data_IF_631330881785
#
_entry.id   IF_631330881785
#
_cell.length_a   1.000
_cell.length_b   1.000
_cell.length_c   1.000
_cell.angle_alpha   90.00
_cell.angle_beta   90.00
_cell.angle_gamma   90.00
#
_symmetry.space_group_name_H-M   'P 1'
#
loop_
_entity.id
_entity.type
_entity.pdbx_description
1 polymer ?
#
# COMPACT_ATOMS: atom_id res chain seq x y z
N UNK A 1 -26.13 -11.50 26.56
CA UNK A 1 -25.47 -10.29 25.26
C UNK A 1 -24.13 -11.10 24.91
N UNK A 2 -24.17 -11.27 23.53
CA UNK A 2 -22.68 -12.39 23.19
C UNK A 2 -21.81 -11.76 23.49
N UNK A 3 -20.86 -11.13 23.68
CA UNK A 3 -19.31 -10.59 23.36
C UNK A 3 -18.96 -11.46 22.53
N UNK A 4 -18.93 -10.92 21.69
CA UNK A 4 -18.34 -11.06 20.01
C UNK A 4 -16.61 -10.39 20.40
N UNK A 5 -15.69 -10.72 21.01
CA UNK A 5 -14.25 -10.47 21.10
C UNK A 5 -14.09 -10.70 19.01
N UNK A 6 -13.12 -9.99 18.55
CA UNK A 6 -13.86 -10.02 16.44
C UNK A 6 -13.59 -10.85 16.22
N UNK A 7 -14.14 -12.27 16.43
CA UNK A 7 -13.70 -13.31 15.73
C UNK A 7 -13.12 -14.80 16.08
N UNK A 8 -12.70 -13.98 17.30
CA UNK A 8 -11.19 -14.94 18.09
C UNK A 8 -12.18 -15.84 18.47
N UNK A 9 -11.42 -17.26 18.71
CA UNK A 9 -11.97 -18.83 19.48
C UNK A 9 -11.34 -18.86 20.33
N UNK A 10 -10.05 -18.64 20.17
CA UNK A 10 -8.84 -19.37 20.84
C UNK A 10 -7.79 -17.88 21.02
N UNK A 11 -8.12 -17.12 21.71
CA UNK A 11 -7.28 -15.52 21.17
C UNK A 11 -5.86 -16.31 22.15
N UNK A 12 -4.59 -15.70 21.41
CA UNK A 12 -3.56 -15.53 22.06
C UNK A 12 -2.96 -13.89 21.46
N UNK A 13 -1.66 -13.92 22.43
CA UNK A 13 -1.03 -12.84 22.45
C UNK A 13 -0.03 -12.56 20.88
N UNK A 14 0.19 -11.43 20.36
CA UNK A 14 1.25 -12.13 19.50
C UNK A 14 2.38 -12.24 19.87
N UNK A 15 3.25 -12.98 18.99
CA UNK A 15 4.70 -13.22 19.30
C UNK A 15 5.99 -12.39 19.77
N UNK A 16 5.63 -10.52 19.94
CA UNK A 16 6.12 -9.99 20.22
C UNK A 16 6.01 -8.83 21.29
N UNK A 17 4.34 -9.89 21.79
CA UNK A 17 4.11 -8.78 23.32
C UNK A 17 4.86 -9.41 24.58
N UNK A 18 5.13 -8.16 25.50
CA UNK A 18 5.66 -8.62 26.54
C UNK A 18 4.70 -8.23 27.70
N UNK A 19 5.00 -9.35 28.98
CA UNK A 19 3.93 -9.20 29.94
C UNK A 19 5.03 -8.67 31.05
N UNK A 20 4.40 -7.52 31.89
CA UNK A 20 4.62 -7.46 33.47
C UNK A 20 3.94 -7.43 34.36
N UNK A 21 3.80 -8.62 35.52
CA UNK A 21 2.96 -8.38 36.49
C UNK A 21 3.44 -8.06 37.63
N UNK A 22 2.68 -6.96 38.15
CA UNK A 22 3.17 -6.88 40.04
C UNK A 22 1.89 -6.98 40.33
N UNK A 23 2.14 -7.17 42.26
CA UNK A 23 1.19 -7.44 43.42
C UNK A 23 -0.48 -6.77 42.48
N UNK A 24 -0.71 -6.07 42.05
CA UNK A 24 -2.09 -4.94 41.79
C UNK A 24 -2.21 -4.70 40.62
N UNK A 25 -1.15 -4.81 39.53
CA UNK A 25 -1.38 -4.07 38.36
C UNK A 25 -0.58 -5.08 37.31
N UNK A 26 -1.00 -5.33 36.06
CA UNK A 26 -0.78 -5.95 34.63
C UNK A 26 -0.23 -4.91 33.75
N UNK A 27 1.09 -5.10 33.15
CA UNK A 27 1.39 -4.23 31.91
C UNK A 27 1.97 -4.91 31.08
N UNK A 28 0.81 -4.80 29.80
CA UNK A 28 1.37 -5.87 28.39
C UNK A 28 1.52 -4.77 27.57
N UNK A 29 2.84 -4.92 26.40
CA UNK A 29 3.45 -3.91 25.97
C UNK A 29 3.39 -4.69 24.28
N UNK A 30 3.28 -4.16 23.09
CA UNK A 30 3.52 -4.27 22.04
C UNK A 30 4.24 -3.56 21.35
N UNK A 31 5.48 -3.25 20.57
CA UNK A 31 5.93 -1.69 20.15
C UNK A 31 5.81 -1.07 21.09
N UNK A 32 5.23 0.32 20.73
CA UNK A 32 4.83 1.29 21.22
C UNK A 32 3.70 1.58 22.30
N UNK A 33 2.81 0.40 21.82
CA UNK A 33 1.32 -0.05 22.11
C UNK A 33 1.73 -0.35 23.61
N UNK A 34 0.64 -0.08 25.21
CA UNK A 34 1.08 -0.37 26.25
C UNK A 34 -0.58 -0.53 26.67
N UNK A 35 -0.98 -1.45 27.45
CA UNK A 35 -2.17 -1.82 27.84
C UNK A 35 -1.62 -2.26 29.38
N UNK A 36 -2.19 -0.98 30.08
CA UNK A 36 -2.26 -1.77 31.19
C UNK A 36 -3.70 -1.36 32.61
N UNK A 37 -3.49 -2.39 33.04
CA UNK A 37 -5.05 -2.60 34.24
C UNK A 37 -4.39 -3.05 35.42
N UNK A 38 -5.66 -2.52 36.38
CA UNK A 38 -4.84 -2.72 38.36
C UNK A 38 -6.44 -3.52 38.41
N UNK A 39 -5.81 -4.70 39.51
CA UNK A 39 -6.59 -5.60 40.06
C UNK A 39 -6.25 -5.63 41.55
N UNK A 40 -7.12 -6.58 42.10
CA UNK A 40 -7.01 -6.72 43.89
C UNK A 40 -5.79 -7.83 43.66
N UNK A 41 -4.92 -7.54 44.61
CA UNK A 41 -3.80 -8.40 45.50
C UNK A 41 -4.13 -9.88 45.08
N UNK A 42 -5.09 -9.72 45.94
CA UNK A 42 -6.20 -11.51 45.83
C UNK A 42 -5.98 -12.60 44.34
N UNK A 43 -5.96 -11.38 43.36
CA UNK A 43 -6.34 -11.56 42.16
C UNK A 43 -5.29 -12.16 41.46
N UNK A 44 -4.13 -11.49 41.82
CA UNK A 44 -3.01 -11.65 41.07
C UNK A 44 -2.73 -13.26 40.86
N UNK A 45 -2.69 -13.91 40.79
CA UNK A 45 -2.59 -15.27 40.32
C UNK A 45 -3.38 -15.82 39.51
N UNK A 46 -4.27 -14.98 39.16
CA UNK A 46 -5.97 -15.55 38.41
C UNK A 46 -5.21 -14.94 37.22
N UNK A 47 -5.03 -13.54 37.29
CA UNK A 47 -4.55 -12.56 36.01
C UNK A 47 -3.03 -13.68 35.71
N UNK A 48 -2.12 -13.95 36.25
CA UNK A 48 -0.86 -14.45 35.74
C UNK A 48 -1.38 -15.87 34.78
N UNK A 49 -2.26 -16.61 35.51
CA UNK A 49 -3.06 -17.53 34.72
C UNK A 49 -3.46 -17.53 33.42
N UNK A 50 -4.30 -16.33 33.58
CA UNK A 50 -5.17 -15.38 32.16
C UNK A 50 -4.22 -15.66 31.06
N UNK A 51 -2.90 -14.49 31.55
CA UNK A 51 -1.84 -14.13 30.45
C UNK A 51 -1.45 -15.53 29.84
N UNK A 52 -0.97 -16.05 30.89
CA UNK A 52 0.42 -17.69 31.07
C UNK A 52 -0.87 -18.34 29.44
N UNK A 53 -1.80 -18.60 29.61
CA UNK A 53 -3.12 -18.82 28.46
C UNK A 53 -3.15 -18.24 27.62
N UNK A 54 -3.02 -16.52 27.27
CA UNK A 54 -3.34 -15.94 26.38
C UNK A 54 -1.38 -15.85 25.60
N UNK A 55 -0.33 -15.91 26.31
CA UNK A 55 1.18 -16.32 25.67
C UNK A 55 1.31 -17.79 25.24
N UNK A 56 0.51 -18.46 25.98
CA UNK A 56 0.66 -20.22 25.42
C UNK A 56 -0.37 -20.30 24.09
N UNK A 57 -1.57 -19.52 23.97
CA UNK A 57 -2.54 -19.89 22.95
C UNK A 57 -2.86 -21.50 23.19
N UNK A 58 -4.00 -21.53 22.17
CA UNK A 58 -4.99 -22.73 21.97
C UNK A 58 -6.21 -23.12 22.88
N UNK A 59 -6.34 -22.09 24.08
CA UNK A 59 -7.62 -22.45 24.80
C UNK A 59 -9.01 -21.62 24.67
N UNK A 60 -9.73 -21.94 24.39
CA UNK A 60 -11.29 -21.25 23.97
C UNK A 60 -11.33 -20.64 25.19
N UNK A 61 -12.04 -19.45 25.17
CA UNK A 61 -12.41 -18.28 25.49
C UNK A 61 -13.28 -18.63 27.15
N UNK A 62 -13.99 -19.65 26.59
CA UNK A 62 -15.02 -20.32 27.63
C UNK A 62 -14.71 -21.05 28.86
N UNK A 63 -13.18 -21.69 28.09
CA UNK A 63 -12.08 -22.73 28.95
C UNK A 63 -11.16 -21.63 30.04
N UNK A 64 -11.05 -20.02 28.99
CA UNK A 64 -10.15 -19.81 29.96
C UNK A 64 -10.98 -18.96 31.09
N UNK A 65 -12.11 -18.65 30.71
CA UNK A 65 -13.01 -17.71 31.79
C UNK A 65 -13.20 -18.80 33.12
N UNK A 66 -13.50 -20.24 32.97
CA UNK A 66 -13.77 -21.01 34.09
C UNK A 66 -12.45 -21.52 34.34
N UNK A 67 -10.85 -21.48 33.77
CA UNK A 67 -9.60 -21.54 34.33
C UNK A 67 -9.44 -20.38 35.36
N UNK A 68 -10.08 -19.24 35.38
CA UNK A 68 -9.86 -18.20 36.23
C UNK A 68 -10.99 -17.71 36.72
N UNK A 69 -11.51 -18.28 38.09
CA UNK A 69 -12.82 -18.43 38.27
C UNK A 69 -12.85 -17.24 39.25
N UNK A 70 -11.53 -17.10 39.38
CA UNK A 70 -11.83 -15.71 40.96
C UNK A 70 -12.10 -14.40 39.59
N UNK A 71 -11.55 -13.99 38.73
CA UNK A 71 -11.81 -13.11 37.60
C UNK A 71 -12.75 -13.15 36.54
N UNK A 72 -13.95 -14.32 36.68
CA UNK A 72 -14.50 -14.64 35.04
C UNK A 72 -15.26 -13.88 34.69
N UNK A 73 -15.70 -12.97 35.67
CA UNK A 73 -16.78 -11.24 35.43
C UNK A 73 -15.75 -10.78 34.06
N UNK A 74 -14.50 -10.73 34.21
CA UNK A 74 -13.41 -9.62 34.11
C UNK A 74 -12.95 -9.99 32.81
N UNK A 75 -12.97 -11.38 32.44
CA UNK A 75 -12.49 -11.50 31.41
C UNK A 75 -12.78 -11.26 30.25
N UNK A 76 -14.17 -11.02 29.85
CA UNK A 76 -14.74 -10.30 28.59
C UNK A 76 -13.78 -9.32 28.52
N UNK A 77 -14.27 -8.33 28.91
CA UNK A 77 -13.46 -6.68 29.16
C UNK A 77 -12.22 -6.76 28.97
N UNK A 78 -11.36 -7.65 29.75
CA UNK A 78 -10.36 -7.66 29.50
C UNK A 78 -9.53 -7.96 27.74
N UNK A 79 -10.45 -9.39 27.44
CA UNK A 79 -9.86 -9.54 26.16
C UNK A 79 -10.61 -8.48 24.98
N UNK A 80 -11.55 -7.82 25.52
CA UNK A 80 -12.23 -6.72 24.58
C UNK A 80 -10.83 -5.49 24.47
N UNK A 81 -10.54 -5.08 25.68
CA UNK A 81 -9.18 -4.53 25.82
C UNK A 81 -7.91 -4.50 25.04
N UNK A 82 -7.68 -5.99 25.06
CA UNK A 82 -6.54 -6.37 24.73
C UNK A 82 -6.70 -6.63 23.14
N UNK A 83 -8.13 -6.52 22.29
CA UNK A 83 -8.09 -6.65 20.90
C UNK A 83 -8.11 -5.32 20.39
N UNK A 84 -8.93 -4.55 21.04
CA UNK A 84 -8.92 -3.02 20.81
C UNK A 84 -7.87 -2.55 20.68
N UNK A 85 -6.28 -2.67 21.10
CA UNK A 85 -5.14 -2.38 20.99
C UNK A 85 -4.24 -3.39 19.94
N UNK A 86 -4.73 -4.67 19.41
CA UNK A 86 -4.18 -5.17 18.44
C UNK A 86 -2.77 -6.25 19.35
N UNK A 87 -3.33 -6.80 20.86
CA UNK A 87 -2.33 -7.37 21.48
C UNK A 87 -2.66 -9.03 20.88
N UNK A 88 -4.20 -9.07 20.31
CA UNK A 88 -4.59 -10.40 20.37
C UNK A 88 -4.67 -11.29 18.74
N UNK A 89 -4.54 -12.76 18.45
CA UNK A 89 -4.26 -13.08 17.39
C UNK A 89 -4.96 -14.25 17.28
N UNK A 90 -5.72 -15.05 16.99
CA UNK A 90 -6.32 -16.35 16.79
C UNK A 90 -4.96 -17.36 16.88
N UNK A 91 -4.95 -18.44 18.30
CA UNK A 91 -3.45 -19.31 18.16
C UNK A 91 -3.79 -20.36 16.88
N UNK A 92 -4.37 -20.33 16.39
CA UNK A 92 -4.49 -21.74 15.38
C UNK A 92 -5.15 -20.70 14.38
N UNK A 93 -4.81 -20.99 13.26
CA UNK A 93 -5.29 -19.93 11.64
C UNK A 93 -6.68 -20.92 11.53
N UNK A 94 -7.80 -19.91 11.64
CA UNK A 94 -8.93 -20.45 11.41
C UNK A 94 -8.76 -20.27 9.86
N UNK A 95 -9.11 -21.94 9.64
CA UNK A 95 -9.38 -22.05 7.81
C UNK A 95 -10.49 -21.57 7.28
N UNK A 96 -11.72 -21.56 8.51
CA UNK A 96 -12.15 -19.89 8.01
C UNK A 96 -11.83 -18.84 7.45
N UNK A 97 -12.01 -18.10 6.16
CA UNK A 97 -11.65 -17.27 5.73
C UNK A 97 -10.39 -16.79 5.28
N UNK A 98 -9.50 -18.39 4.88
CA UNK A 98 -8.15 -18.09 4.51
C UNK A 98 -8.84 -17.89 3.15
N UNK A 99 -7.53 -17.16 2.68
CA UNK A 99 -7.54 -17.16 0.85
C UNK A 99 -6.69 -17.42 0.16
N UNK A 100 -6.30 -17.87 -0.67
CA UNK A 100 -4.99 -17.56 -1.75
C UNK A 100 -4.44 -16.43 -2.32
N UNK A 101 -3.31 -15.92 -2.50
CA UNK A 101 -2.98 -14.62 -3.02
C UNK A 101 -3.78 -14.65 -4.40
N UNK A 102 -3.76 -15.34 -5.18
CA UNK A 102 -4.47 -15.90 -6.04
C UNK A 102 -6.52 -15.50 -5.90
N UNK A 103 -6.97 -15.68 -5.30
CA UNK A 103 -8.51 -15.08 -5.01
C UNK A 103 -8.16 -13.59 -4.28
N UNK A 104 -7.44 -13.51 -3.40
CA UNK A 104 -7.35 -11.72 -2.61
C UNK A 104 -7.25 -11.05 -4.13
N UNK A 105 -6.08 -10.93 -4.78
CA UNK A 105 -5.78 -10.25 -6.31
C UNK A 105 -7.53 -10.29 -7.20
N UNK A 106 -7.49 -11.15 -7.38
CA UNK A 106 -9.16 -10.67 -7.72
C UNK A 106 -9.91 -10.08 -7.03
N UNK A 107 -10.36 -10.48 -5.53
CA UNK A 107 -11.05 -9.19 -5.24
C UNK A 107 -10.50 -8.10 -4.88
N UNK A 108 -9.21 -7.57 -5.19
CA UNK A 108 -8.40 -6.67 -5.18
C UNK A 108 -8.59 -5.88 -6.58
N UNK A 109 -8.96 -6.58 -7.45
CA UNK A 109 -9.19 -6.05 -9.09
C UNK A 109 -10.81 -5.69 -8.62
N UNK A 110 -11.55 -5.78 -8.12
CA UNK A 110 -12.65 -5.62 -7.97
C UNK A 110 -12.86 -4.55 -7.24
N UNK A 111 -11.78 -4.47 -6.21
CA UNK A 111 -12.17 -3.43 -5.25
C UNK A 111 -11.73 -2.11 -6.03
N UNK A 112 -10.06 -2.49 -6.68
CA UNK A 112 -9.78 -0.85 -8.02
C UNK A 112 -10.84 -0.80 -8.97
N UNK A 113 -11.46 -1.66 -9.57
CA UNK A 113 -12.76 -1.42 -10.35
C UNK A 113 -13.99 -0.58 -9.72
N UNK A 114 -14.61 -0.84 -8.61
CA UNK A 114 -15.38 -0.31 -8.27
C UNK A 114 -14.86 0.89 -7.08
N UNK A 115 -14.05 1.30 -6.81
CA UNK A 115 -13.62 2.47 -6.35
C UNK A 115 -13.33 3.54 -7.25
N UNK A 116 -12.43 2.85 -8.41
CA UNK A 116 -12.13 3.80 -9.87
C UNK A 116 -14.16 4.22 -9.98
N UNK A 117 -14.90 3.42 -10.36
CA UNK A 117 -15.85 3.38 -10.98
C UNK A 117 -17.07 4.62 -9.90
N UNK A 118 -16.53 4.58 -8.52
CA UNK A 118 -17.23 5.26 -7.35
C UNK A 118 -17.04 6.64 -7.11
N UNK A 119 -15.63 6.70 -6.98
CA UNK A 119 -14.72 7.75 -6.29
C UNK A 119 -14.42 8.90 -7.30
N UNK A 120 -13.81 8.52 -8.68
CA UNK A 120 -13.65 9.16 -9.21
C UNK A 120 -13.50 8.65 -10.58
N UNK A 121 -14.30 9.22 -12.06
CA UNK A 121 -14.36 9.60 -13.48
C UNK A 121 -12.64 10.01 -13.30
N UNK A 122 -11.70 9.43 -13.64
CA UNK A 122 -10.06 9.90 -14.00
C UNK A 122 -10.48 11.38 -14.24
N UNK A 123 -9.69 12.42 -13.56
CA UNK A 123 -10.51 14.03 -12.96
C UNK A 123 -9.57 13.93 -14.85
N UNK A 124 -8.24 14.25 -14.84
CA UNK A 124 -7.18 14.21 -15.85
C UNK A 124 -7.78 13.40 -17.31
N UNK A 125 -8.37 12.25 -16.96
CA UNK A 125 -8.55 11.74 -18.25
C UNK A 125 -9.79 12.75 -18.61
N UNK A 126 -11.15 12.80 -17.80
CA UNK A 126 -11.95 13.83 -18.18
C UNK A 126 -11.78 15.30 -18.65
N UNK A 127 -10.68 15.77 -18.09
CA UNK A 127 -9.86 17.19 -18.82
C UNK A 127 -9.40 16.56 -19.74
N UNK A 128 -8.72 15.42 -20.42
CA UNK A 128 -8.08 15.15 -22.00
C UNK A 128 -9.86 15.01 -23.04
N UNK A 129 -10.67 14.45 -22.32
CA UNK A 129 -11.38 14.21 -23.32
C UNK A 129 -12.38 14.98 -24.12
N UNK A 130 -12.83 16.27 -22.66
CA UNK A 130 -13.70 17.05 -22.69
C UNK A 130 -12.23 18.75 -23.39
N UNK A 131 -11.51 18.41 -23.34
CA UNK A 131 -10.28 19.56 -24.33
C UNK A 131 -10.31 20.09 -23.45
N UNK A 132 -10.26 20.26 -22.12
CA UNK A 132 -9.70 21.24 -21.00
C UNK A 132 -8.34 21.29 -20.59
N UNK A 133 -7.78 20.00 -20.69
CA UNK A 133 -6.31 20.22 -20.06
C UNK A 133 -5.77 20.61 -20.93
N UNK A 134 -4.62 21.97 -20.49
CA UNK A 134 -4.07 23.36 -20.78
C UNK A 134 -2.34 22.26 -21.40
N UNK A 135 -1.84 22.98 -22.01
CA UNK A 135 0.00 22.50 -22.35
C UNK A 135 0.59 22.39 -21.29
N UNK A 136 0.23 23.68 -19.74
CA UNK A 136 1.17 23.17 -18.72
C UNK A 136 0.71 21.68 -17.76
N UNK A 137 -0.73 21.78 -17.70
CA UNK A 137 -1.33 20.44 -17.10
C UNK A 137 -0.98 19.15 -18.09
N UNK A 138 0.10 19.20 -19.19
CA UNK A 138 0.08 17.62 -19.91
C UNK A 138 1.63 17.78 -19.50
N UNK A 139 2.50 18.86 -19.91
CA UNK A 139 3.48 19.15 -19.16
C UNK A 139 4.06 18.53 -17.90
N UNK A 140 2.99 19.11 -17.15
CA UNK A 140 3.21 18.82 -15.14
C UNK A 140 2.90 17.27 -15.07
N UNK A 141 1.87 16.34 -16.06
CA UNK A 141 1.75 15.25 -15.74
C UNK A 141 2.72 13.91 -16.38
N UNK A 142 3.18 14.70 -17.52
CA UNK A 142 4.52 13.56 -17.78
C UNK A 142 5.98 13.53 -16.92
N UNK A 143 6.02 15.19 -16.45
CA UNK A 143 7.24 15.57 -15.33
C UNK A 143 6.98 14.33 -13.98
N UNK A 144 5.41 14.51 -13.66
CA UNK A 144 4.88 13.50 -12.25
C UNK A 144 5.34 12.03 -12.57
N UNK A 145 4.97 11.89 -13.81
CA UNK A 145 5.39 10.51 -14.04
C UNK A 145 6.71 10.08 -14.18
N UNK A 146 7.43 11.04 -14.51
CA UNK A 146 8.89 10.83 -14.81
C UNK A 146 9.72 10.07 -13.56
N UNK A 147 9.10 10.79 -12.32
CA UNK A 147 9.71 10.62 -11.09
C UNK A 147 9.05 9.56 -10.74
N UNK A 148 7.23 9.03 -10.99
CA UNK A 148 7.39 7.64 -10.70
C UNK A 148 8.02 6.42 -11.20
N UNK A 149 8.50 6.67 -12.37
CA UNK A 149 9.48 5.95 -13.30
C UNK A 149 11.11 5.74 -13.22
N UNK A 150 11.34 7.10 -12.54
CA UNK A 150 12.43 7.29 -12.30
C UNK A 150 12.76 6.59 -10.46
N UNK A 151 11.86 7.02 -9.96
CA UNK A 151 11.65 6.16 -8.64
C UNK A 151 11.96 4.24 -8.02
N UNK A 152 10.82 4.02 -9.63
CA UNK A 152 10.55 2.37 -9.75
C UNK A 152 11.85 1.65 -9.23
N UNK A 153 12.97 1.69 -9.77
CA UNK A 153 14.14 0.37 -9.71
C UNK A 153 14.74 0.37 -7.96
N UNK A 154 14.66 1.60 -7.30
CA UNK A 154 14.87 2.01 -5.68
C UNK A 154 14.00 1.56 -5.24
N UNK A 155 12.19 1.54 -5.13
CA UNK A 155 10.97 1.28 -4.53
C UNK A 155 11.07 -0.49 -4.58
N UNK A 156 11.61 -1.12 -6.19
CA UNK A 156 11.10 -2.54 -6.34
C UNK A 156 12.69 -3.04 -5.41
N UNK A 157 14.02 -2.55 -5.39
CA UNK A 157 15.23 -2.69 -5.19
C UNK A 157 14.83 -3.30 -3.47
N UNK A 158 14.39 -2.74 -2.73
CA UNK A 158 13.85 -3.11 -1.14
C UNK A 158 13.38 -4.36 -1.00
N UNK A 159 12.48 -4.79 -2.14
CA UNK A 159 11.12 -5.60 -2.11
C UNK A 159 12.24 -7.08 -1.67
N UNK A 160 13.36 -7.27 -2.77
CA UNK A 160 14.15 -8.12 -2.74
C UNK A 160 14.82 -9.32 -1.26
N UNK A 161 14.62 -7.93 -0.94
CA UNK A 161 14.84 -8.12 1.48
C UNK A 161 14.05 -9.22 1.92
N UNK A 162 12.50 -9.41 1.16
CA UNK A 162 11.49 -9.54 1.59
C UNK A 162 11.04 -10.91 0.93
N UNK A 163 11.95 -11.38 -0.35
CA UNK A 163 11.47 -12.62 -1.44
C UNK A 163 11.82 -14.05 -0.33
N UNK A 164 10.34 -14.78 -0.32
CA UNK A 164 10.46 -15.80 0.56
C UNK A 164 10.74 -16.94 -0.04
N UNK A 165 10.73 -17.08 -1.09
CA UNK A 165 11.05 -18.24 -2.51
C UNK A 165 12.22 -18.19 -3.41
N UNK A 166 12.72 -18.86 -4.27
CA UNK A 166 13.33 -18.64 -5.34
C UNK A 166 12.42 -18.02 -6.17
N UNK A 167 11.86 -18.49 -5.97
CA UNK A 167 10.59 -18.36 -7.70
C UNK A 167 10.40 -16.35 -7.52
N UNK A 168 9.84 -16.59 -6.20
CA UNK A 168 9.06 -14.65 -5.98
C UNK A 168 10.73 -13.79 -5.91
N UNK A 169 11.82 -14.28 -5.76
CA UNK A 169 13.29 -13.84 -6.15
C UNK A 169 13.30 -13.32 -7.27
N UNK A 170 13.20 -14.20 -8.46
CA UNK A 170 13.61 -14.20 -9.39
C UNK A 170 12.72 -13.62 -10.76
N UNK A 171 11.18 -13.54 -10.06
CA UNK A 171 10.29 -12.66 -10.59
C UNK A 171 11.17 -11.26 -10.00
N UNK A 172 11.09 -10.61 -8.68
CA UNK A 172 11.40 -9.83 -8.39
C UNK A 172 12.64 -9.15 -9.42
N UNK A 173 13.51 -9.87 -8.96
CA UNK A 173 14.90 -9.98 -9.92
C UNK A 173 14.35 -9.10 -11.43
N UNK A 174 13.51 -10.31 -11.92
CA UNK A 174 13.16 -9.77 -13.68
C UNK A 174 12.59 -8.50 -13.98
N UNK A 175 11.88 -8.07 -12.49
CA UNK A 175 11.00 -6.79 -12.61
C UNK A 175 11.99 -5.81 -12.45
N UNK A 176 12.94 -6.12 -11.49
CA UNK A 176 13.55 -4.85 -11.72
C UNK A 176 15.01 -4.30 -12.48
N UNK A 177 14.95 -5.16 -12.98
CA UNK A 177 15.76 -5.52 -14.27
C UNK A 177 15.13 -4.78 -15.84
N UNK A 178 13.51 -4.94 -15.60
CA UNK A 178 13.42 -4.55 -16.67
C UNK A 178 12.93 -2.60 -16.48
N UNK A 179 12.74 -2.32 -15.19
CA UNK A 179 12.76 -1.04 -15.03
C UNK A 179 13.57 -0.14 -14.88
N UNK A 180 15.08 -1.09 -15.40
CA UNK A 180 16.28 -0.38 -15.48
C UNK A 180 16.42 0.61 -16.06
N UNK A 181 16.44 2.40 -16.33
CA UNK A 181 16.54 2.92 -17.54
C UNK A 181 15.53 3.47 -18.21
N UNK A 182 14.39 2.88 -17.77
CA UNK A 182 12.98 4.19 -18.14
C UNK A 182 12.59 5.18 -18.12
N UNK A 183 13.66 5.71 -16.82
CA UNK A 183 13.35 6.79 -16.62
C UNK A 183 13.93 8.01 -17.79
N UNK A 184 15.29 7.22 -18.53
CA UNK A 184 15.87 8.14 -19.60
C UNK A 184 15.01 8.45 -21.07
N UNK A 185 13.92 7.70 -21.49
CA UNK A 185 12.58 7.20 -21.82
C UNK A 185 12.17 9.02 -21.94
N UNK A 186 11.35 8.77 -21.11
CA UNK A 186 10.76 10.23 -20.55
C UNK A 186 11.78 11.65 -19.76
N UNK A 187 12.90 11.10 -19.67
CA UNK A 187 13.75 12.42 -19.85
C UNK A 187 13.73 13.34 -20.97
N UNK A 188 13.52 12.45 -21.93
CA UNK A 188 13.97 12.96 -23.25
C UNK A 188 13.26 13.22 -24.17
N UNK A 189 11.29 12.86 -23.33
CA UNK A 189 9.81 13.59 -23.89
C UNK A 189 10.05 15.15 -22.92
N UNK A 190 10.44 15.29 -21.80
CA UNK A 190 10.63 16.27 -21.00
C UNK A 190 11.45 17.34 -21.93
N UNK A 191 12.79 16.90 -22.26
CA UNK A 191 13.67 18.07 -23.34
C UNK A 191 12.56 18.50 -23.83
N UNK A 192 11.94 17.70 -25.01
CA UNK A 192 11.30 18.39 -25.71
C UNK A 192 10.20 19.40 -25.90
N UNK A 193 10.03 19.93 -24.49
CA UNK A 193 9.49 20.87 -24.42
C UNK A 193 10.24 22.30 -23.39
N UNK A 194 11.36 21.67 -23.37
CA UNK A 194 12.39 22.40 -22.47
C UNK A 194 12.58 22.43 -21.27
N UNK A 195 12.51 21.20 -20.80
CA UNK A 195 13.45 20.88 -19.43
C UNK A 195 14.13 20.49 -19.63
N UNK A 196 15.35 21.02 -18.95
CA UNK A 196 16.81 20.23 -19.41
C UNK A 196 17.08 19.40 -18.03
N UNK A 197 18.11 18.35 -17.96
CA UNK A 197 18.39 17.24 -17.50
C UNK A 197 18.41 18.18 -15.92
N UNK A 198 19.30 18.91 -15.54
CA UNK A 198 20.00 19.62 -14.50
C UNK A 198 18.48 19.80 -13.61
N UNK A 199 17.61 20.35 -14.30
CA UNK A 199 16.20 20.92 -13.66
C UNK A 199 15.74 19.64 -13.43
N UNK A 200 15.48 18.89 -14.01
CA UNK A 200 15.13 17.45 -13.74
C UNK A 200 15.66 17.06 -12.53
N UNK A 201 17.41 16.91 -12.25
CA UNK A 201 17.63 16.57 -11.22
C UNK A 201 17.92 17.47 -9.48
N UNK A 202 17.50 18.83 -10.26
CA UNK A 202 17.20 19.63 -9.14
C UNK A 202 16.01 19.47 -8.54
N UNK A 203 15.05 19.30 -9.38
CA UNK A 203 13.18 19.58 -8.99
C UNK A 203 12.57 18.03 -8.23
N UNK A 204 11.62 18.63 -7.24
CA UNK A 204 11.27 17.85 -6.56
C UNK A 204 9.54 17.56 -6.80
N UNK A 205 9.08 16.27 -7.12
CA UNK A 205 8.29 15.92 -7.16
C UNK A 205 6.49 16.60 -6.39
N UNK A 206 5.34 17.01 -6.76
CA UNK A 206 4.70 17.17 -6.45
C UNK A 206 4.18 15.92 -4.86
N UNK A 207 3.47 16.68 -3.77
CA UNK A 207 2.97 16.03 -2.82
C UNK A 207 2.42 14.80 -2.96
N UNK A 208 1.19 14.63 -3.58
CA UNK A 208 0.90 13.86 -4.11
C UNK A 208 1.93 12.34 -4.64
N UNK A 209 2.55 12.69 -5.88
CA UNK A 209 3.12 11.97 -6.72
C UNK A 209 4.40 11.50 -5.31
N UNK A 210 4.82 12.33 -4.54
CA UNK A 210 5.86 11.50 -3.51
C UNK A 210 5.28 11.03 -2.34
N UNK A 211 4.25 11.12 -2.11
CA UNK A 211 3.06 10.05 -1.37
C UNK A 211 2.88 8.71 -2.05
N UNK A 212 2.67 9.02 -3.54
CA UNK A 212 2.60 7.53 -3.96
C UNK A 212 3.79 6.57 -3.63
N UNK A 213 4.90 7.18 -4.50
CA UNK A 213 6.42 6.53 -3.88
C UNK A 213 6.91 6.34 -2.67
N UNK A 214 6.58 7.09 -1.81
CA UNK A 214 6.16 6.93 -0.48
C UNK A 214 5.67 5.55 -0.26
N UNK A 215 4.79 5.28 -0.20
CA UNK A 215 3.65 4.48 0.23
C UNK A 215 4.14 3.34 -0.28
N UNK A 216 4.41 3.10 -1.58
CA UNK A 216 5.01 1.88 -2.36
C UNK A 216 6.66 1.93 -1.53
N UNK A 217 7.30 2.55 -1.61
CA UNK A 217 8.51 2.19 -0.51
C UNK A 217 8.34 1.22 0.88
N UNK A 218 7.12 2.19 1.63
CA UNK A 218 6.93 1.37 2.59
C UNK A 218 5.99 -0.26 2.75
N UNK A 219 5.92 -0.08 2.15
CA UNK A 219 5.05 -1.49 0.75
C UNK A 219 6.19 -2.54 0.76
N UNK A 220 6.98 -1.76 -0.13
CA UNK A 220 7.76 -2.54 -0.31
C UNK A 220 9.05 -3.51 1.26
N UNK A 221 9.25 -2.56 1.82
CA UNK A 221 9.58 -3.00 3.02
C UNK A 221 9.32 -4.06 4.18
N UNK A 222 8.15 -2.99 4.54
CA UNK A 222 7.45 -3.90 5.67
C UNK A 222 5.91 -4.04 5.38
N UNK A 223 5.64 -4.33 4.10
CA UNK A 223 4.38 -5.22 4.06
C UNK A 223 4.15 -5.89 2.30
N UNK A 224 5.43 -6.64 2.19
CA UNK A 224 5.68 -7.22 1.26
C UNK A 224 4.51 -7.62 0.44
N UNK A 225 2.69 -8.26 1.16
CA UNK A 225 1.87 -8.63 0.19
C UNK A 225 1.11 -7.73 0.01
N UNK A 226 1.12 -6.64 0.39
CA UNK A 226 0.27 -5.09 -0.08
C UNK A 226 1.57 -4.41 -1.22
N UNK A 227 3.07 -4.26 -1.30
CA UNK A 227 3.12 -3.92 -2.57
C UNK A 227 3.43 -5.18 -3.83
N UNK A 228 3.27 -6.46 -3.59
CA UNK A 228 2.90 -7.15 -4.59
C UNK A 228 1.22 -6.92 -5.65
N UNK A 229 0.15 -6.43 -4.50
CA UNK A 229 -0.98 -6.14 -4.66
C UNK A 229 -1.28 -4.95 -5.35
N UNK A 230 -0.30 -3.85 -5.03
CA UNK A 230 -0.08 -2.57 -5.67
C UNK A 230 0.19 -2.63 -7.31
N UNK A 231 0.96 -3.00 -7.75
CA UNK A 231 2.17 -3.11 -8.90
C UNK A 231 0.87 -2.97 -9.78
N UNK A 232 0.13 -3.70 -10.04
CA UNK A 232 -0.65 -3.73 -11.21
C UNK A 232 -1.32 -2.39 -11.29
N UNK A 233 -1.54 -1.59 -10.35
CA UNK A 233 -2.34 0.23 -10.77
C UNK A 233 -1.25 0.81 -11.36
N UNK A 234 -0.11 0.56 -11.54
CA UNK A 234 0.91 1.28 -11.98
C UNK A 234 1.38 0.31 -13.67
N UNK A 235 1.29 -0.43 -13.80
CA UNK A 235 2.01 -1.34 -14.62
C UNK A 235 0.76 -1.58 -15.94
N UNK A 236 -0.30 -1.33 -15.63
CA UNK A 236 -1.21 -1.95 -16.57
C UNK A 236 -1.40 -0.59 -17.53
N UNK A 237 -1.44 -1.34 -18.95
CA UNK A 237 -1.36 0.55 -19.87
C UNK A 237 -3.20 0.87 -19.96
N UNK A 238 -2.94 2.21 -19.86
CA UNK A 238 -4.00 2.72 -20.05
C UNK A 238 -4.62 3.19 -21.23
N UNK A 239 -4.82 2.26 -22.05
CA UNK A 239 -4.98 2.89 -23.76
C UNK A 239 -5.86 3.99 -24.13
N UNK A 240 -6.81 3.90 -23.27
CA UNK A 240 -7.81 4.66 -23.28
C UNK A 240 -7.61 6.33 -22.87
N UNK A 241 -6.31 6.37 -21.99
CA UNK A 241 -5.82 7.39 -21.48
C UNK A 241 -4.74 8.11 -22.03
N UNK A 242 -3.94 7.09 -23.00
CA UNK A 242 -2.53 7.31 -24.24
C UNK A 242 -3.10 7.70 -25.26
N UNK A 243 -4.07 7.32 -25.50
CA UNK A 243 -4.84 7.83 -26.99
C UNK A 243 -5.27 9.33 -26.51
N UNK A 244 -6.16 10.05 -25.47
CA UNK A 244 -6.79 10.94 -25.56
C UNK A 244 -5.70 12.36 -25.02
N UNK A 245 -4.59 11.41 -24.36
CA UNK A 245 -2.85 12.06 -23.72
C UNK A 245 -2.54 12.62 -25.52
N UNK A 246 -2.12 12.03 -26.10
CA UNK A 246 -1.66 12.14 -27.58
C UNK A 246 -2.65 13.13 -27.93
N UNK A 247 -4.00 12.61 -28.47
CA UNK A 247 -4.94 13.34 -29.33
C UNK A 247 -4.76 15.33 -28.58
N UNK A 248 -4.62 15.35 -27.69
CA UNK A 248 -4.72 16.43 -26.49
C UNK A 248 -2.98 17.32 -26.67
N UNK A 249 -2.38 16.33 -26.74
CA UNK A 249 -0.96 17.12 -27.43
C UNK A 249 -0.84 17.46 -28.77
N UNK A 250 -1.11 16.78 -29.80
CA UNK A 250 -1.70 17.21 -31.20
C UNK A 250 -2.22 18.29 -31.39
N UNK A 251 -3.85 18.88 -30.44
CA UNK A 251 -4.51 19.51 -30.73
C UNK A 251 -3.71 21.21 -30.35
N UNK A 252 -2.64 20.77 -29.34
CA UNK A 252 -2.01 21.56 -28.57
C UNK A 252 -1.21 21.98 -29.04
N UNK A 253 -0.25 21.87 -30.27
CA UNK A 253 0.65 21.80 -31.48
C UNK A 253 1.87 21.27 -29.93
N UNK A 254 1.78 20.27 -29.55
CA UNK A 254 2.95 19.49 -28.44
C UNK A 254 4.20 19.11 -29.29
N UNK A 255 5.35 18.91 -29.61
CA UNK A 255 5.93 18.19 -30.37
C UNK A 255 5.95 16.89 -30.03
N UNK A 256 5.82 16.02 -31.47
CA UNK A 256 5.77 14.48 -30.63
C UNK A 256 6.68 13.80 -30.20
N UNK A 257 7.70 14.42 -30.26
CA UNK A 257 9.18 13.88 -29.32
C UNK A 257 8.87 14.22 -27.99
N UNK A 258 7.49 14.65 -27.34
CA UNK A 258 7.37 15.15 -26.34
C UNK A 258 6.45 13.84 -25.55
N UNK A 259 5.21 13.33 -26.32
CA UNK A 259 4.00 12.51 -25.97
C UNK A 259 4.35 11.10 -26.20
N UNK A 260 4.93 10.84 -27.70
CA UNK A 260 5.57 9.24 -28.28
C UNK A 260 6.25 8.90 -26.67
N UNK A 261 7.55 9.16 -26.36
CA UNK A 261 7.89 8.14 -25.74
C UNK A 261 6.73 7.84 -24.39
N UNK A 262 5.98 8.79 -23.99
CA UNK A 262 5.30 8.32 -23.04
C UNK A 262 4.15 7.31 -23.23
N UNK A 263 3.85 7.11 -24.70
CA UNK A 263 3.21 6.03 -25.21
C UNK A 263 4.73 4.44 -25.62
N UNK A 264 5.51 4.80 -25.81
CA UNK A 264 6.37 3.94 -25.95
C UNK A 264 6.57 2.96 -24.98
N UNK A 265 6.46 3.83 -23.74
CA UNK A 265 7.12 3.50 -22.25
C UNK A 265 5.62 2.30 -21.77
N UNK A 266 4.21 3.21 -22.14
CA UNK A 266 3.00 2.32 -21.83
C UNK A 266 3.20 0.69 -22.76
N UNK A 267 3.67 0.76 -23.82
CA UNK A 267 3.52 0.11 -24.91
C UNK A 267 5.03 -1.08 -24.46
N UNK A 268 6.06 -0.89 -23.87
CA UNK A 268 6.86 -1.42 -23.09
C UNK A 268 6.20 -2.18 -21.84
N UNK A 269 5.43 -1.63 -21.28
CA UNK A 269 4.46 -2.26 -20.03
C UNK A 269 3.83 -3.56 -20.65
N UNK A 270 3.52 -3.64 -21.59
CA UNK A 270 2.71 -4.51 -22.40
C UNK A 270 3.32 -6.06 -22.94
N UNK A 271 4.34 -5.09 -23.50
CA UNK A 271 5.26 -6.06 -24.34
C UNK A 271 6.25 -6.96 -22.91
N UNK A 272 6.63 -6.65 -21.68
CA UNK A 272 7.26 -7.24 -20.59
C UNK A 272 5.78 -7.71 -19.90
N UNK A 273 4.69 -8.06 -20.23
CA UNK A 273 3.80 -8.88 -19.44
C UNK A 273 3.66 -7.92 -18.26
N UNK A 274 3.90 -6.88 -17.75
CA UNK A 274 4.25 -6.41 -16.61
C UNK A 274 2.96 -6.04 -15.71
N UNK A 275 2.16 -5.90 -16.84
CA UNK A 275 0.22 -6.23 -16.43
C UNK A 275 0.25 -7.45 -15.54
N UNK A 276 0.69 -8.23 -16.12
CA UNK A 276 0.56 -9.68 -15.08
C UNK A 276 1.85 -9.34 -13.35
N UNK A 277 2.24 -9.04 -13.20
CA UNK A 277 3.19 -8.98 -12.34
C UNK A 277 2.82 -9.10 -10.87
N UNK A 278 1.83 -8.31 -10.52
CA UNK A 278 0.89 -8.50 -9.32
C UNK A 278 0.46 -9.88 -9.37
N UNK A 279 -0.51 -10.26 -10.13
CA UNK A 279 -0.99 -11.63 -10.42
C UNK A 279 0.16 -12.60 -10.37
N UNK A 280 1.25 -12.65 -10.69
CA UNK A 280 2.25 -13.94 -10.54
C UNK A 280 3.05 -13.78 -9.17
N UNK A 281 3.09 -12.84 -9.08
CA UNK A 281 3.56 -12.72 -7.73
C UNK A 281 2.29 -13.14 -6.10
N UNK A 282 1.59 -12.38 -6.57
CA UNK A 282 0.43 -12.85 -5.62
C UNK A 282 -0.14 -14.68 -5.52
N UNK A 283 0.04 -14.87 -7.29
CA UNK A 283 -0.45 -16.53 -6.88
C UNK A 283 0.52 -17.13 -6.50
N UNK A 284 1.72 -16.78 -5.99
CA UNK A 284 2.73 -17.49 -4.68
C UNK A 284 2.76 -17.86 -3.15
N UNK A 285 1.46 -16.64 -3.05
CA UNK A 285 0.62 -17.18 -1.71
C UNK A 285 -0.44 -18.09 -1.27
N UNK A 286 -0.17 -19.02 -1.35
CA UNK A 286 -0.38 -20.64 -1.01
C UNK A 286 -1.84 -19.90 0.37
N UNK A 287 -1.39 -19.71 1.01
CA UNK A 287 -2.70 -18.73 1.84
C UNK A 287 -2.04 -17.85 2.61
N UNK A 288 -3.64 -16.57 3.10
CA UNK A 288 -3.48 -15.54 3.43
C UNK A 288 -4.39 -15.72 4.28
N UNK A 289 -4.33 -15.15 5.70
CA UNK A 289 -5.14 -14.64 6.59
C UNK A 289 -6.12 -13.57 6.01
N UNK A 290 -7.24 -13.52 7.12
CA UNK A 290 -7.86 -12.40 7.04
C UNK A 290 -7.79 -11.20 7.44
N UNK A 291 -7.06 -11.31 8.58
CA UNK A 291 -6.08 -9.72 8.88
C UNK A 291 -5.47 -9.56 7.48
N UNK A 292 -4.34 -10.20 7.10
CA UNK A 292 -3.64 -9.90 6.09
C UNK A 292 -4.43 -9.26 5.06
N UNK A 293 -5.49 -9.72 4.85
CA UNK A 293 -6.36 -9.54 3.18
C UNK A 293 -6.90 -8.37 3.69
N UNK A 294 -7.53 -8.09 5.08
CA UNK A 294 -8.17 -6.69 5.11
C UNK A 294 -7.36 -5.93 5.05
N UNK A 295 -5.70 -5.53 5.56
CA UNK A 295 -4.69 -4.74 5.58
C UNK A 295 -4.68 -4.60 4.33
N UNK A 296 -4.21 -5.94 3.08
CA UNK A 296 -3.71 -5.29 1.72
C UNK A 296 -5.04 -4.43 0.97
N UNK A 297 -6.15 -4.63 1.54
CA UNK A 297 -7.36 -4.24 0.73
C UNK A 297 -7.58 -2.74 0.93
N UNK A 298 -6.76 -2.56 2.21
CA UNK A 298 -6.98 -0.81 2.67
C UNK A 298 -5.89 -0.27 2.09
N UNK A 299 -4.71 -0.55 2.00
CA UNK A 299 -3.16 -0.26 1.55
C UNK A 299 -3.80 0.05 0.10
N UNK A 300 -4.68 -1.05 -0.86
CA UNK A 300 -4.92 -0.64 -2.03
C UNK A 300 -6.06 0.86 -2.57
N UNK A 301 -7.05 0.39 -1.56
CA UNK A 301 -7.57 1.54 -1.57
C UNK A 301 -7.05 2.84 -1.58
N UNK A 302 -6.27 2.94 -0.57
CA UNK A 302 -5.45 4.12 -0.25
C UNK A 302 -4.68 4.90 -1.30
N UNK A 303 -3.69 3.91 -1.96
CA UNK A 303 -3.18 3.89 -3.42
C UNK A 303 -4.03 4.13 -4.03
N UNK A 304 -5.15 4.09 -4.14
CA UNK A 304 -5.90 4.29 -5.19
C UNK A 304 -6.84 5.49 -5.12
N UNK A 305 -7.03 5.78 -4.07
CA UNK A 305 -7.30 7.38 -3.74
C UNK A 305 -6.66 7.93 -3.78
N UNK A 306 -5.18 7.81 -3.20
CA UNK A 306 -4.10 8.74 -3.58
C UNK A 306 -3.28 9.10 -5.08
N UNK A 307 -3.64 8.02 -5.80
CA UNK A 307 -3.56 8.39 -7.45
C UNK A 307 -4.87 9.25 -7.80
N UNK A 308 -5.85 9.32 -7.46
CA UNK A 308 -6.78 10.42 -7.57
C UNK A 308 -6.70 11.66 -7.22
N UNK A 309 -6.25 11.67 -6.18
CA UNK A 309 -5.75 13.16 -5.31
C UNK A 309 -4.57 13.60 -6.29
N UNK A 310 -3.33 12.31 -6.78
CA UNK A 310 -2.26 13.17 -7.73
C UNK A 310 -2.74 14.15 -8.90
N UNK A 311 -4.19 13.12 -9.74
CA UNK A 311 -4.61 13.90 -10.87
C UNK A 311 -4.84 15.00 -10.39
N UNK A 312 -5.75 15.26 -9.35
CA UNK A 312 -6.70 16.52 -9.02
C UNK A 312 -5.30 17.58 -8.81
N UNK A 313 -4.14 17.21 -7.92
CA UNK A 313 -3.26 18.23 -8.04
C UNK A 313 -2.53 18.31 -8.86
N UNK A 314 -2.15 18.05 -9.84
CA UNK A 314 -1.73 17.99 -11.30
C UNK A 314 -2.25 19.16 -12.54
N UNK A 315 -3.91 18.70 -12.00
CA UNK A 315 -4.76 19.70 -12.57
C UNK A 315 -4.83 20.99 -11.99
N UNK A 316 -4.90 21.10 -10.62
CA UNK A 316 -4.87 22.28 -10.26
C UNK A 316 -3.62 23.14 -9.82
N UNK A 317 -2.38 22.30 -9.62
CA UNK A 317 -0.79 23.08 -9.54
C UNK A 317 -0.82 23.47 -10.93
N UNK A 318 -0.68 23.22 -11.88
CA UNK A 318 -0.46 23.34 -13.31
C UNK A 318 -0.96 24.43 -14.18
N UNK A 319 -2.34 24.10 -13.34
CA UNK A 319 -2.90 25.77 -13.92
C UNK A 319 -2.76 26.80 -14.12
N UNK A 320 -1.73 27.07 -12.99
CA UNK A 320 -1.37 28.26 -12.28
C UNK A 320 -0.43 28.98 -13.31
N UNK A 321 -0.63 30.30 -13.79
CA UNK A 321 0.50 30.97 -15.08
C UNK A 321 1.82 31.28 -14.78
N UNK A 322 2.36 30.94 -13.04
CA UNK A 322 3.43 30.78 -12.36
C UNK A 322 3.50 29.18 -11.59
N UNK A 323 3.00 27.94 -12.09
CA UNK A 323 3.63 26.97 -11.28
C UNK A 323 5.16 26.83 -11.29
N UNK A 324 5.60 27.37 -9.98
CA UNK A 324 6.90 27.24 -10.15
C UNK A 324 7.66 25.92 -10.08
N UNK A 325 8.21 25.48 -11.55
CA UNK A 325 8.68 24.12 -11.31
C UNK A 325 10.32 24.03 -10.55
N UNK A 326 9.68 24.14 -9.30
CA UNK A 326 11.09 24.19 -8.58
C UNK A 326 10.30 24.31 -7.11
N UNK A 327 10.69 23.33 -6.08
CA UNK A 327 11.47 23.18 -4.87
C UNK A 327 12.74 23.38 -5.08
N UNK A 328 13.43 23.45 -5.90
CA UNK A 328 14.95 24.12 -5.90
C UNK A 328 15.33 24.94 -4.58
N UNK A 329 15.79 24.48 -3.30
CA UNK A 329 16.46 25.37 -2.80
C UNK A 329 17.69 25.65 -3.38
N UNK A 330 17.83 27.12 -3.96
CA UNK A 330 19.07 27.92 -3.81
C UNK A 330 19.88 27.45 -2.50
N UNK A 331 20.59 27.41 -3.11
CA UNK A 331 21.85 27.91 -1.52
C UNK A 331 21.77 29.65 -1.24
N UNK A 332 20.94 29.51 -0.28
CA UNK A 332 20.73 31.43 0.09
C UNK A 332 22.39 32.01 0.51
#
# INVERSE_FOLDING_TARGET
MEVTIAGLSQPKFRSDVTTDIEPNEATIRIGKTRCAFAFETAEAPAVARLIDQLVGGGVAIDAMIAGVPEIADKVPALLQGFDAVRLLVESEPRTEGLVSGAQLYREIRRIAERVTQRVARSAFHTALVEQRATREQLIGYALEYFYIVKAAPGLIGPALATARTPRERDLLQGFLKSELGHDAFLARALEAVGLIPEELEAHQPLPTTFALCAALGVYARQHPLSFKAVLFLFEVAQVAFVDAFDDRCRELDLPAAFYLPLRDHADLNADYEHADISRDLMALEGVVDREAAVVVKRNVALMIETMILQEEQILTFYAQPRAAIARIFEDA
#
